data_IF_772804985463
#
_entry.id   IF_772804985463
#
_cell.length_a   1.000
_cell.length_b   1.000
_cell.length_c   1.000
_cell.angle_alpha   90.00
_cell.angle_beta   90.00
_cell.angle_gamma   90.00
#
_symmetry.space_group_name_H-M   'P 1'
#
loop_
_entity.id
_entity.type
_entity.pdbx_description
1 polymer ?
#
# COMPACT_ATOMS: atom_id res chain seq x y z
N UNK A 1 -0.78 -24.40 -11.19
CA UNK A 1 -0.79 -24.02 -9.54
C UNK A 1 0.17 -22.78 -9.91
N UNK A 2 -0.17 -21.80 -9.96
CA UNK A 2 0.70 -20.69 -9.40
C UNK A 2 1.22 -20.23 -8.12
N UNK A 3 2.42 -20.45 -8.14
CA UNK A 3 2.85 -20.09 -6.23
C UNK A 3 2.73 -18.51 -6.36
N UNK A 4 1.97 -18.10 -5.63
CA UNK A 4 1.76 -16.41 -5.30
C UNK A 4 3.29 -16.19 -4.65
N UNK A 5 4.88 -16.07 -5.41
CA UNK A 5 5.92 -15.65 -4.62
C UNK A 5 5.00 -14.23 -4.02
N UNK A 6 5.34 -14.16 -2.81
CA UNK A 6 5.53 -13.10 -1.50
C UNK A 6 6.32 -11.81 -2.53
N UNK A 7 5.88 -11.22 -3.72
CA UNK A 7 6.63 -10.02 -4.18
C UNK A 7 6.94 -9.27 -3.09
N UNK A 8 8.64 -8.92 -2.76
CA UNK A 8 9.25 -8.30 -2.05
C UNK A 8 9.36 -6.81 -2.49
N UNK A 9 9.61 -5.50 -2.03
CA UNK A 9 10.10 -4.77 -2.92
C UNK A 9 11.38 -4.71 -3.25
N UNK A 10 11.59 -4.68 -4.84
CA UNK A 10 12.57 -4.75 -5.11
C UNK A 10 14.01 -3.61 -5.51
N UNK A 11 14.89 -4.11 -4.77
CA UNK A 11 15.88 -3.25 -5.25
C UNK A 11 16.54 -3.42 -6.09
N UNK A 12 17.04 -2.39 -6.96
CA UNK A 12 17.47 -2.01 -8.24
C UNK A 12 19.75 -2.37 -7.80
N UNK A 13 19.93 -2.47 -8.58
CA UNK A 13 21.33 -2.95 -8.28
C UNK A 13 21.72 -1.36 -8.17
N UNK A 14 21.73 -0.72 -8.40
CA UNK A 14 22.21 0.45 -8.36
C UNK A 14 21.47 1.45 -6.83
N UNK A 15 20.99 0.56 -5.95
CA UNK A 15 19.86 1.26 -5.24
C UNK A 15 19.37 2.49 -5.25
N UNK A 16 19.08 2.86 -6.57
CA UNK A 16 18.34 4.46 -6.66
C UNK A 16 16.89 3.89 -6.07
N UNK A 17 16.10 5.32 -5.84
CA UNK A 17 15.48 5.10 -5.68
C UNK A 17 14.79 6.98 -5.12
N UNK A 18 13.43 6.99 -5.65
CA UNK A 18 12.74 8.52 -5.94
C UNK A 18 12.79 9.34 -5.21
N UNK A 19 13.53 10.84 -5.08
CA UNK A 19 14.02 11.58 -3.90
C UNK A 19 12.67 12.70 -3.69
N UNK A 20 11.68 12.66 -4.54
CA UNK A 20 10.89 13.73 -4.47
C UNK A 20 9.80 13.70 -2.98
N UNK A 21 10.39 14.90 -2.64
CA UNK A 21 9.59 14.77 -0.82
C UNK A 21 8.32 15.50 -0.90
N UNK A 22 7.99 15.98 -1.82
CA UNK A 22 6.31 16.28 -1.97
C UNK A 22 5.61 15.53 -1.71
N UNK A 23 5.80 14.23 -3.09
CA UNK A 23 5.04 13.17 -3.32
C UNK A 23 5.51 12.08 -1.99
N UNK A 24 6.21 12.07 -1.43
CA UNK A 24 6.96 10.74 -0.60
C UNK A 24 6.31 11.73 0.91
N UNK A 25 5.97 12.78 0.48
CA UNK A 25 4.46 13.69 2.18
C UNK A 25 3.23 12.80 2.06
N UNK A 26 2.65 13.47 0.32
CA UNK A 26 1.67 12.73 0.35
C UNK A 26 1.12 11.34 0.64
N UNK A 27 1.99 10.50 0.00
CA UNK A 27 1.93 9.13 0.06
C UNK A 27 1.98 8.41 1.61
N UNK A 28 2.75 9.59 2.54
CA UNK A 28 3.07 8.98 3.87
C UNK A 28 1.66 9.69 4.48
N UNK A 29 0.67 10.82 4.48
CA UNK A 29 -0.02 10.91 4.75
C UNK A 29 -0.99 10.48 4.67
N UNK A 30 -1.69 9.95 2.98
CA UNK A 30 -2.57 8.77 2.53
C UNK A 30 -2.29 7.53 3.20
N UNK A 31 -1.36 6.77 3.46
CA UNK A 31 -1.30 6.03 4.36
C UNK A 31 -2.01 5.90 5.93
N UNK A 32 -0.92 6.80 7.07
CA UNK A 32 -1.82 7.64 7.64
C UNK A 32 -2.85 7.68 7.95
N UNK A 33 -3.77 8.60 7.06
CA UNK A 33 -5.41 8.39 6.70
C UNK A 33 -5.82 7.16 6.97
N UNK A 34 -5.04 6.44 5.81
CA UNK A 34 -6.28 5.04 5.94
C UNK A 34 -5.32 4.80 6.91
N UNK A 35 -4.81 4.18 7.92
CA UNK A 35 -4.79 3.58 9.33
C UNK A 35 -5.23 4.31 10.06
N UNK A 36 -5.65 5.23 10.11
CA UNK A 36 -6.43 6.26 11.10
C UNK A 36 -8.16 5.80 10.67
N UNK A 37 -8.49 6.00 10.02
CA UNK A 37 -9.90 5.64 9.06
C UNK A 37 -10.27 4.47 9.66
N UNK A 38 -9.24 3.58 9.25
CA UNK A 38 -9.55 2.01 10.00
C UNK A 38 -9.72 2.14 11.00
N UNK A 39 -8.71 2.08 12.41
CA UNK A 39 -8.89 2.23 13.71
C UNK A 39 -10.30 2.84 14.19
N UNK A 40 -10.65 3.87 13.22
CA UNK A 40 -12.15 4.58 13.66
C UNK A 40 -12.95 3.96 13.22
N UNK A 41 -13.00 2.95 11.81
CA UNK A 41 -14.07 2.12 11.77
C UNK A 41 -14.33 0.69 12.59
N UNK A 42 -12.57 0.62 12.56
CA UNK A 42 -12.81 -1.05 13.67
C UNK A 42 -13.25 -1.07 14.98
N UNK A 43 -12.75 0.50 15.74
CA UNK A 43 -13.15 0.40 17.29
C UNK A 43 -14.25 0.99 17.63
N UNK A 44 -15.00 -0.14 17.94
CA UNK A 44 -16.89 0.19 17.74
C UNK A 44 -16.73 1.93 18.60
N UNK A 45 -17.34 2.38 17.45
CA UNK A 45 -17.90 3.76 17.79
C UNK A 45 -18.68 4.17 18.47
N UNK A 46 -19.15 4.88 19.71
CA UNK A 46 -19.53 5.69 20.07
C UNK A 46 -20.67 4.71 21.10
N UNK A 47 -21.91 4.54 20.33
CA UNK A 47 -23.10 3.44 21.04
C UNK A 47 -22.38 2.25 21.95
N UNK A 48 -21.53 1.26 21.62
CA UNK A 48 -21.15 -0.02 22.33
C UNK A 48 -20.45 0.46 23.43
N UNK A 49 -19.89 1.45 23.44
CA UNK A 49 -18.73 1.69 24.69
C UNK A 49 -19.95 2.58 25.99
N UNK A 50 -21.06 3.47 25.31
CA UNK A 50 -22.01 3.93 25.58
C UNK A 50 -22.85 3.00 26.55
N UNK A 51 -23.32 2.11 26.08
CA UNK A 51 -24.08 0.91 26.28
C UNK A 51 -23.23 -0.12 27.35
N UNK A 52 -22.13 -0.33 26.83
CA UNK A 52 -21.29 -1.31 28.26
C UNK A 52 -21.38 -0.37 29.26
N UNK A 53 -21.17 0.89 29.54
CA UNK A 53 -21.25 1.75 30.53
C UNK A 53 -22.62 1.83 31.50
N UNK A 54 -23.32 2.28 30.38
CA UNK A 54 -24.53 1.78 31.46
C UNK A 54 -25.30 0.59 31.96
N UNK A 55 -24.33 -0.11 31.08
CA UNK A 55 -24.81 -2.14 31.42
C UNK A 55 -23.77 -2.44 32.92
N UNK A 56 -22.73 -1.83 33.23
CA UNK A 56 -21.91 -1.73 34.11
C UNK A 56 -22.65 -0.84 35.23
N UNK A 57 -23.21 0.39 35.29
CA UNK A 57 -23.31 1.24 35.90
C UNK A 57 -25.05 0.75 36.55
N UNK A 58 -25.67 -0.23 35.85
CA UNK A 58 -27.08 -0.63 36.36
C UNK A 58 -26.77 -1.92 37.31
N UNK A 59 -25.23 -2.75 37.03
CA UNK A 59 -24.76 -3.44 37.68
C UNK A 59 -24.09 -3.58 38.83
N UNK A 60 -23.57 -1.94 38.86
CA UNK A 60 -22.90 -1.32 40.43
C UNK A 60 -24.15 -1.00 40.92
N UNK A 61 -25.56 -0.19 40.54
CA UNK A 61 -26.32 0.03 41.24
C UNK A 61 -27.33 -1.04 41.93
N UNK A 62 -27.18 -1.99 41.06
CA UNK A 62 -27.87 -3.54 41.88
C UNK A 62 -27.24 -4.14 42.81
N UNK A 63 -26.02 -4.39 42.58
CA UNK A 63 -25.00 -5.01 43.23
C UNK A 63 -25.17 -4.32 44.72
N UNK A 64 -25.41 -2.74 44.68
CA UNK A 64 -25.01 -1.82 45.97
C UNK A 64 -26.06 -2.13 46.60
N UNK A 65 -26.90 -1.96 45.99
CA UNK A 65 -28.35 -2.00 46.79
C UNK A 65 -28.74 -3.22 46.99
N UNK A 66 -28.03 -4.59 46.97
CA UNK A 66 -28.50 -5.65 47.33
C UNK A 66 -27.60 -5.88 48.32
N UNK A 67 -26.44 -6.02 48.34
CA UNK A 67 -25.04 -5.92 49.53
C UNK A 67 -24.95 -4.86 50.33
N UNK A 68 -25.77 -3.68 50.18
CA UNK A 68 -25.56 -2.83 51.66
C UNK A 68 -23.52 -2.35 51.82
N UNK A 69 -22.86 -2.77 51.08
CA UNK A 69 -21.48 -2.27 51.18
C UNK A 69 -20.88 -1.72 49.94
N UNK A 70 -21.00 -0.33 49.54
CA UNK A 70 -21.18 0.49 48.47
C UNK A 70 -19.51 0.53 48.24
N UNK A 71 -18.34 -0.41 48.62
CA UNK A 71 -17.03 -0.12 47.97
C UNK A 71 -16.96 -1.57 47.95
N UNK A 72 -17.86 -2.58 47.72
CA UNK A 72 -17.45 -4.07 47.02
C UNK A 72 -17.93 -3.98 46.20
N UNK A 73 -19.44 -3.16 45.61
CA UNK A 73 -20.12 -3.02 44.41
C UNK A 73 -18.93 -2.40 43.44
N UNK A 74 -17.85 -0.89 43.63
CA UNK A 74 -17.81 -0.52 43.26
C UNK A 74 -15.90 -1.30 42.69
N UNK A 75 -15.53 -2.45 43.62
CA UNK A 75 -14.46 -2.61 43.06
C UNK A 75 -14.86 -4.03 42.12
N UNK A 76 -16.01 -4.78 41.96
CA UNK A 76 -16.94 -5.52 40.79
C UNK A 76 -16.98 -4.83 40.06
N UNK A 77 -17.22 -4.11 39.76
CA UNK A 77 -17.61 -3.23 38.46
C UNK A 77 -15.97 -2.54 37.54
N UNK A 78 -15.24 -1.84 38.80
CA UNK A 78 -13.77 -1.58 37.66
C UNK A 78 -13.26 -2.75 37.74
N UNK A 79 -13.38 -4.42 38.50
CA UNK A 79 -13.00 -5.70 38.15
C UNK A 79 -13.38 -5.98 36.66
N UNK A 80 -14.54 -5.60 36.24
CA UNK A 80 -15.10 -5.91 35.12
C UNK A 80 -15.34 -5.17 33.67
N UNK A 81 -15.09 -4.20 34.25
CA UNK A 81 -14.20 -3.08 33.02
C UNK A 81 -12.94 -3.30 33.05
N UNK A 82 -11.69 -3.38 33.75
CA UNK A 82 -10.90 -4.00 33.03
C UNK A 82 -10.38 -5.51 32.79
N UNK A 83 -11.38 -6.83 33.20
CA UNK A 83 -11.38 -7.73 32.31
C UNK A 83 -12.07 -7.50 31.61
N UNK A 84 -13.28 -6.79 30.84
CA UNK A 84 -13.75 -6.02 30.12
C UNK A 84 -12.50 -5.68 28.57
N UNK A 85 -12.79 -4.51 29.20
CA UNK A 85 -11.20 -3.94 28.33
C UNK A 85 -9.89 -4.99 28.02
N UNK A 86 -9.44 -5.87 28.39
CA UNK A 86 -8.26 -6.75 28.13
C UNK A 86 -8.80 -7.49 27.41
N UNK A 87 -10.48 -8.12 27.40
CA UNK A 87 -10.88 -9.16 26.62
C UNK A 87 -11.19 -8.75 25.19
N UNK A 88 -11.47 -7.12 24.94
CA UNK A 88 -11.48 -6.64 24.12
C UNK A 88 -10.02 -6.27 23.35
N UNK A 89 -9.05 -5.92 24.61
CA UNK A 89 -7.79 -5.46 23.19
C UNK A 89 -7.20 -7.18 23.07
N UNK A 90 -7.72 -8.37 23.44
CA UNK A 90 -7.39 -9.29 23.07
C UNK A 90 -8.10 -10.04 21.51
N UNK A 91 -8.68 -9.46 22.16
CA UNK A 91 -9.59 -10.31 20.35
C UNK A 91 -10.11 -8.68 19.46
N UNK A 92 -9.66 -7.69 19.41
CA UNK A 92 -9.53 -6.82 18.81
C UNK A 92 -9.60 -6.95 17.24
N UNK A 93 -10.05 -7.58 16.60
CA UNK A 93 -10.35 -7.71 14.81
C UNK A 93 -8.94 -6.71 14.28
N UNK A 94 -8.28 -7.56 13.65
CA UNK A 94 -6.79 -7.30 12.90
C UNK A 94 -7.53 -5.73 12.23
N UNK A 95 -7.53 -4.61 12.31
CA UNK A 95 -8.58 -3.48 11.05
C UNK A 95 -7.77 -3.69 9.78
N UNK A 96 -8.57 -4.41 8.97
CA UNK A 96 -8.18 -4.82 7.93
C UNK A 96 -8.18 -3.39 6.35
N UNK A 97 -7.25 -2.64 6.36
CA UNK A 97 -6.82 -1.46 5.43
C UNK A 97 -6.87 -2.20 3.89
N UNK A 98 -7.86 -1.78 3.09
CA UNK A 98 -8.17 -2.19 1.34
C UNK A 98 -6.74 -0.91 1.25
N UNK A 99 -5.72 -2.02 0.61
CA UNK A 99 -4.66 -1.65 0.67
C UNK A 99 -4.21 -0.62 -0.85
N UNK A 100 -5.43 -1.42 -1.62
CA UNK A 100 -5.28 -0.93 -3.04
C UNK A 100 -6.00 0.83 -2.80
N UNK A 101 -6.52 0.59 -2.13
CA UNK A 101 -7.61 2.29 -1.82
C UNK A 101 -7.02 3.23 -1.34
N UNK A 102 -6.03 3.11 -1.08
CA UNK A 102 -5.09 3.87 0.12
C UNK A 102 -4.56 5.08 -1.06
N UNK A 103 -4.24 4.52 -2.59
CA UNK A 103 -3.50 5.47 -3.08
C UNK A 103 -5.00 6.05 -4.15
N UNK A 104 -5.82 5.95 -4.30
CA UNK A 104 -7.07 6.09 -4.92
C UNK A 104 -6.98 7.87 -5.33
N UNK A 105 -6.97 8.62 -3.82
CA UNK A 105 -6.61 10.06 -4.23
C UNK A 105 -5.88 10.59 -5.25
N UNK A 106 -5.16 9.99 -5.46
CA UNK A 106 -3.62 10.43 -6.49
C UNK A 106 -3.77 9.49 -7.37
N UNK A 107 -5.19 8.73 -7.84
CA UNK A 107 -5.73 8.56 -9.18
C UNK A 107 -5.16 6.69 -8.99
N UNK A 108 -4.57 6.48 -8.09
CA UNK A 108 -3.90 4.92 -7.58
C UNK A 108 -2.51 4.48 -8.00
N UNK A 109 -2.50 3.53 -7.56
CA UNK A 109 -0.69 3.16 -7.32
C UNK A 109 0.05 3.14 -9.22
N UNK A 110 -1.19 2.67 -10.35
CA UNK A 110 -0.11 2.97 -11.38
C UNK A 110 0.03 4.42 -11.98
N UNK A 111 -0.60 5.45 -11.36
CA UNK A 111 -0.59 6.59 -11.69
C UNK A 111 0.54 7.25 -11.52
N UNK A 112 1.58 6.31 -9.81
CA UNK A 112 2.57 7.13 -9.36
C UNK A 112 4.00 7.05 -11.03
N UNK A 113 4.45 8.19 -10.72
CA UNK A 113 5.89 7.93 -11.47
C UNK A 113 6.71 6.83 -11.40
N UNK A 114 7.58 6.38 -12.70
CA UNK A 114 7.46 4.94 -12.41
C UNK A 114 8.46 4.57 -11.92
N UNK A 115 9.43 5.28 -11.64
CA UNK A 115 10.74 5.15 -10.25
C UNK A 115 9.88 4.72 -8.96
N UNK A 116 8.72 5.26 -8.47
CA UNK A 116 8.01 4.60 -7.39
C UNK A 116 7.48 3.10 -7.67
N UNK A 117 8.30 2.16 -8.56
CA UNK A 117 8.07 0.86 -8.46
C UNK A 117 9.37 0.23 -7.27
N UNK A 118 10.23 1.02 -6.82
CA UNK A 118 11.21 0.89 -5.82
C UNK A 118 11.06 1.17 -4.86
N UNK A 119 10.06 2.12 -4.63
CA UNK A 119 9.79 2.86 -3.03
C UNK A 119 9.32 1.70 -2.38
N UNK A 120 9.58 1.84 -1.31
CA UNK A 120 9.25 0.78 0.49
C UNK A 120 7.97 1.38 0.41
N UNK A 121 7.14 2.64 0.32
CA UNK A 121 6.30 3.30 1.37
C UNK A 121 5.03 2.83 -0.23
N UNK A 122 5.43 3.14 -0.93
CA UNK A 122 4.52 2.75 -2.12
C UNK A 122 3.96 0.78 -2.52
N UNK A 123 4.58 0.54 -1.73
CA UNK A 123 4.14 -0.85 -1.46
C UNK A 123 3.66 -1.44 -0.40
N UNK A 124 3.88 -0.76 0.88
CA UNK A 124 3.11 -0.35 1.91
C UNK A 124 1.49 0.18 1.54
N UNK A 125 1.46 1.00 0.55
CA UNK A 125 -0.01 1.60 0.09
C UNK A 125 -0.79 0.90 -1.33
N UNK A 126 -0.35 0.04 -1.47
CA UNK A 126 -1.38 -0.53 -2.24
C UNK A 126 -0.42 -1.34 -3.38
N UNK A 127 0.87 -0.70 -3.97
CA UNK A 127 1.95 -1.02 -5.02
C UNK A 127 1.95 -2.81 -5.44
N UNK A 128 2.21 -3.37 -3.83
CA UNK A 128 1.98 -5.24 -4.36
C UNK A 128 0.62 -5.43 -5.32
N UNK A 129 -0.61 -5.38 -4.63
CA UNK A 129 -1.67 -5.42 -4.94
C UNK A 129 -1.66 -5.20 -6.31
N UNK A 130 -1.54 -4.24 -6.65
CA UNK A 130 -1.77 -3.62 -7.87
C UNK A 130 -0.88 -4.32 -9.22
N UNK A 131 0.28 -5.15 -8.45
CA UNK A 131 1.52 -5.91 -9.82
C UNK A 131 1.26 -7.35 -9.85
N UNK A 132 0.35 -7.46 -8.94
CA UNK A 132 -0.47 -9.13 -9.08
C UNK A 132 -0.76 -9.72 -10.78
N UNK A 133 -1.38 -8.80 -11.58
CA UNK A 133 -1.76 -9.13 -12.65
C UNK A 133 -0.09 -9.34 -13.66
N UNK A 134 1.01 -8.79 -12.97
CA UNK A 134 2.34 -8.47 -14.11
C UNK A 134 2.90 -9.62 -13.67
N UNK A 135 3.66 -10.59 -14.73
CA UNK A 135 4.77 -11.09 -14.60
C UNK A 135 6.06 -10.76 -13.92
N UNK A 136 6.70 -12.34 -13.18
CA UNK A 136 7.71 -11.71 -12.65
C UNK A 136 8.97 -10.95 -13.52
N UNK A 137 9.08 -11.80 -14.75
CA UNK A 137 9.78 -11.10 -16.24
C UNK A 137 9.52 -9.60 -16.43
N UNK A 138 8.22 -9.54 -16.29
CA UNK A 138 7.95 -8.50 -16.70
C UNK A 138 8.46 -7.34 -16.06
N UNK A 139 7.96 -7.46 -14.55
CA UNK A 139 8.13 -6.61 -13.35
C UNK A 139 9.60 -6.37 -13.52
N UNK A 140 10.79 -7.40 -13.45
CA UNK A 140 12.04 -7.08 -13.71
C UNK A 140 12.63 -6.03 -14.47
N UNK A 141 12.04 -6.03 -15.71
CA UNK A 141 12.49 -5.31 -16.87
C UNK A 141 11.63 -4.15 -16.37
N UNK A 142 10.65 -3.84 -15.75
CA UNK A 142 10.49 -2.60 -15.55
C UNK A 142 10.64 -1.83 -14.42
N UNK A 143 11.45 -2.59 -13.25
CA UNK A 143 12.26 -2.10 -12.71
C UNK A 143 13.84 -1.41 -13.23
N UNK A 144 14.13 -2.25 -13.96
CA UNK A 144 15.41 -1.62 -14.50
C UNK A 144 14.90 -0.42 -15.84
N UNK A 145 13.35 -0.42 -16.23
CA UNK A 145 14.12 0.62 -17.00
C UNK A 145 13.04 1.86 -16.08
N UNK A 146 12.75 2.14 -14.64
CA UNK A 146 11.56 3.04 -14.31
C UNK A 146 12.32 4.11 -13.66
N UNK A 147 13.73 4.64 -13.79
CA UNK A 147 14.55 5.43 -13.39
C UNK A 147 14.59 6.45 -15.15
N UNK A 148 14.73 5.28 -16.41
CA UNK A 148 14.74 6.19 -17.27
C UNK A 148 13.71 6.65 -17.91
N UNK A 149 12.25 5.82 -17.50
CA UNK A 149 11.02 6.09 -18.34
C UNK A 149 10.78 7.49 -17.60
N UNK A 150 9.91 8.29 -18.24
CA UNK A 150 9.75 9.86 -17.81
C UNK A 150 8.40 9.65 -17.14
N UNK A 151 7.26 8.71 -17.62
CA UNK A 151 5.74 8.31 -16.94
C UNK A 151 5.84 7.99 -16.15
N UNK A 152 4.76 7.35 -16.17
CA UNK A 152 3.82 6.61 -14.79
C UNK A 152 4.46 4.98 -14.61
N UNK A 153 4.17 4.38 -13.51
CA UNK A 153 3.81 3.04 -13.14
C UNK A 153 3.60 2.28 -13.88
N UNK A 154 2.10 2.44 -14.76
CA UNK A 154 1.09 2.25 -15.40
C UNK A 154 1.87 2.28 -16.72
N UNK A 155 2.49 3.29 -17.48
CA UNK A 155 2.84 3.39 -18.80
C UNK A 155 4.17 2.44 -18.99
N UNK A 156 5.34 2.18 -17.94
CA UNK A 156 6.46 1.14 -18.04
C UNK A 156 5.96 -0.16 -18.16
N UNK A 157 4.93 -0.42 -17.37
CA UNK A 157 3.98 -1.77 -17.57
C UNK A 157 3.80 -2.15 -19.11
N UNK A 158 2.88 -0.97 -19.53
CA UNK A 158 2.47 -1.47 -20.61
C UNK A 158 3.28 -1.40 -21.84
N UNK A 159 4.43 -0.89 -21.62
CA UNK A 159 5.50 -0.54 -22.44
C UNK A 159 6.41 -1.75 -22.65
N UNK A 160 6.34 -2.45 -21.34
CA UNK A 160 7.37 -3.85 -21.25
C UNK A 160 6.43 -4.96 -21.47
N UNK A 161 5.12 -4.52 -21.59
CA UNK A 161 4.18 -5.31 -22.17
C UNK A 161 3.77 -5.80 -23.96
N UNK A 162 4.20 -4.46 -24.08
CA UNK A 162 4.13 -3.74 -25.79
C UNK A 162 5.45 -4.73 -26.08
N UNK A 163 6.11 -4.35 -25.79
CA UNK A 163 7.71 -5.00 -26.03
C UNK A 163 8.10 -6.13 -26.24
N UNK A 164 7.58 -7.05 -25.36
CA UNK A 164 7.52 -8.36 -25.34
C UNK A 164 6.52 -8.90 -25.88
N UNK A 165 5.71 -8.59 -26.18
CA UNK A 165 4.20 -8.83 -27.28
C UNK A 165 4.78 -8.40 -28.70
N UNK A 166 5.69 -7.36 -29.34
CA UNK A 166 6.73 -7.52 -30.04
C UNK A 166 7.77 -8.40 -30.24
N UNK A 167 8.30 -8.34 -29.55
CA UNK A 167 9.51 -9.32 -29.55
C UNK A 167 8.39 -10.80 -29.77
N UNK A 168 7.41 -11.74 -29.39
CA UNK A 168 6.68 -12.47 -29.96
C UNK A 168 6.80 -12.53 -31.38
N UNK A 169 6.50 -11.56 -31.57
CA UNK A 169 5.69 -11.33 -33.14
C UNK A 169 7.07 -11.54 -33.69
N UNK A 170 7.98 -10.96 -33.86
CA UNK A 170 9.48 -10.79 -34.59
C UNK A 170 10.42 -12.06 -34.17
N UNK A 171 10.39 -12.91 -33.48
CA UNK A 171 11.51 -13.94 -33.32
C UNK A 171 10.62 -15.47 -33.39
N UNK A 172 10.00 -15.37 -35.02
CA UNK A 172 9.30 -17.10 -34.89
C UNK A 172 10.90 -18.41 -34.86
N UNK A 173 10.27 -18.52 -33.67
CA UNK A 173 10.91 -20.23 -33.70
C UNK A 173 12.08 -20.10 -32.53
N UNK A 174 12.60 -18.84 -31.83
CA UNK A 174 14.03 -18.60 -30.73
C UNK A 174 12.90 -18.41 -29.44
N UNK A 175 13.18 -19.16 -28.28
CA UNK A 175 13.08 -18.39 -27.04
C UNK A 175 13.41 -16.96 -26.41
N UNK A 176 12.61 -16.34 -26.34
CA UNK A 176 12.78 -14.96 -25.98
C UNK A 176 13.19 -14.61 -24.91
N UNK A 177 14.10 -13.87 -24.97
CA UNK A 177 14.89 -13.87 -23.40
C UNK A 177 14.82 -12.63 -22.77
N UNK A 178 14.97 -12.00 -21.85
CA UNK A 178 14.69 -10.96 -20.58
C UNK A 178 15.66 -9.75 -21.20
N UNK A 179 16.58 -10.16 -21.95
CA UNK A 179 17.69 -9.35 -22.78
C UNK A 179 16.76 -8.66 -23.89
N UNK A 180 16.45 -9.77 -24.68
CA UNK A 180 15.55 -9.00 -26.07
C UNK A 180 14.28 -8.49 -25.55
N UNK A 181 13.38 -7.86 -24.43
CA UNK A 181 12.53 -7.55 -24.06
C UNK A 181 12.92 -6.02 -23.86
N UNK A 182 14.11 -6.10 -22.66
CA UNK A 182 14.89 -5.02 -22.68
C UNK A 182 15.08 -3.97 -23.34
N UNK A 183 16.21 -4.71 -24.22
CA UNK A 183 16.55 -4.32 -25.25
C UNK A 183 15.77 -3.06 -26.05
N UNK A 184 14.54 -3.99 -27.13
CA UNK A 184 13.49 -3.19 -27.43
C UNK A 184 12.77 -2.40 -26.51
N UNK A 185 12.44 -2.62 -25.37
CA UNK A 185 11.87 -1.80 -24.24
C UNK A 185 12.45 -0.39 -24.24
N UNK A 186 13.97 -0.05 -23.93
CA UNK A 186 15.10 0.59 -23.66
C UNK A 186 14.75 1.23 -25.04
N UNK A 187 15.06 0.23 -26.27
CA UNK A 187 15.21 1.60 -27.16
C UNK A 187 14.22 2.22 -27.35
N UNK A 188 12.32 1.96 -27.22
CA UNK A 188 11.60 2.39 -27.49
C UNK A 188 11.30 3.92 -26.07
N UNK A 189 11.73 3.74 -25.10
CA UNK A 189 11.58 4.35 -24.32
C UNK A 189 12.67 5.49 -24.23
N UNK A 190 14.00 5.49 -24.75
CA UNK A 190 14.97 6.37 -25.30
C UNK A 190 14.50 7.20 -26.85
N UNK A 191 13.63 6.86 -27.48
CA UNK A 191 12.81 6.94 -28.57
C UNK A 191 11.63 8.38 -27.81
N UNK A 192 11.05 7.62 -27.19
CA UNK A 192 10.02 8.50 -26.48
C UNK A 192 10.51 9.75 -25.63
N UNK A 193 11.53 9.47 -25.05
CA UNK A 193 12.37 10.69 -24.48
C UNK A 193 12.93 11.72 -25.24
N UNK A 194 13.68 11.27 -26.49
CA UNK A 194 13.76 12.11 -27.28
C UNK A 194 12.81 12.72 -28.10
N UNK A 195 11.35 12.55 -28.23
CA UNK A 195 10.22 13.03 -28.65
C UNK A 195 9.49 13.57 -27.90
N UNK A 196 9.77 12.91 -27.12
CA UNK A 196 9.29 14.49 -26.17
C UNK A 196 9.68 15.75 -26.09
N UNK A 197 8.32 16.76 -26.50
CA UNK A 197 8.72 18.24 -26.20
C UNK A 197 9.61 18.01 -25.04
N UNK A 198 10.99 18.94 -25.07
CA UNK A 198 11.81 19.08 -23.74
C UNK A 198 10.65 20.33 -22.97
N UNK A 199 9.62 20.25 -21.98
CA UNK A 199 9.49 21.05 -21.32
C UNK A 199 10.88 21.21 -20.26
N UNK A 200 11.36 22.02 -20.56
CA UNK A 200 13.11 22.27 -19.97
C UNK A 200 12.17 22.36 -18.36
N UNK A 201 12.65 21.37 -17.36
CA UNK A 201 12.53 21.44 -16.21
C UNK A 201 14.06 21.73 -15.26
N UNK A 202 15.41 22.44 -16.23
CA UNK A 202 16.02 23.02 -15.21
C UNK A 202 15.29 23.27 -13.72
N UNK A 203 15.61 22.13 -12.95
CA UNK A 203 15.72 22.55 -11.52
C UNK A 203 15.63 21.22 -11.14
N UNK A 204 17.13 21.53 -10.54
CA UNK A 204 17.82 20.44 -9.33
C UNK A 204 19.65 19.99 -10.09
N UNK A 205 20.52 21.60 -10.41
CA UNK A 205 21.29 21.59 -10.10
C UNK A 205 21.84 22.51 -9.30
N UNK A 206 21.48 22.45 -8.48
CA UNK A 206 22.34 23.41 -7.19
C UNK A 206 22.27 22.75 -5.55
#
# INVERSE_FOLDING_TARGET
MNQTTTRGVPLREDRWQPQDELLNSVIDKLIDDAHHGAKDSGGGSGPLLVAGGMMLAVIGVTIGAGTGNPMLAFGIVVALAIAGFAYTALNAESVHVNKLSVLDPIGGPGNLPAGYLVYPRAWRAGMREYLMPITDRQFRIAVKLCREHPGSVSDVLRLVKRAEKHAYNTHTGHEITEHDVFRIAHRWTAEHARNSPTMVMQVAAR
#
